data_IF_407049236125
#
_entry.id   IF_407049236125
#
_cell.length_a   1.000
_cell.length_b   1.000
_cell.length_c   1.000
_cell.angle_alpha   90.00
_cell.angle_beta   90.00
_cell.angle_gamma   90.00
#
_symmetry.space_group_name_H-M   'P 1'
#
loop_
_entity.id
_entity.type
_entity.pdbx_description
1 polymer ?
#
# COMPACT_ATOMS: atom_id res chain seq x y z
N UNK A 1 6.95 9.82 29.81
CA UNK A 1 7.59 10.23 28.87
C UNK A 1 9.26 10.39 29.58
N UNK A 2 8.84 11.69 30.75
CA UNK A 2 9.85 12.59 30.98
C UNK A 2 10.62 12.00 32.26
N UNK A 3 10.15 11.18 33.14
CA UNK A 3 10.60 10.79 34.42
C UNK A 3 11.03 9.61 34.01
N UNK A 4 11.50 8.96 33.04
CA UNK A 4 12.72 7.81 32.11
C UNK A 4 13.03 8.26 31.00
N UNK A 5 13.29 9.13 30.85
CA UNK A 5 13.72 10.00 29.45
C UNK A 5 15.25 9.37 29.17
N UNK A 6 16.03 10.03 30.44
CA UNK A 6 17.57 9.12 30.15
C UNK A 6 17.96 8.01 30.10
N UNK A 7 17.46 7.31 31.13
CA UNK A 7 17.22 5.62 31.49
C UNK A 7 17.15 4.70 30.11
N UNK A 8 15.50 5.41 29.83
CA UNK A 8 15.05 4.45 28.44
C UNK A 8 15.83 4.96 26.90
N UNK A 9 16.32 6.43 26.94
CA UNK A 9 17.20 5.96 25.95
C UNK A 9 18.54 5.55 26.20
N UNK A 10 18.98 5.24 27.33
CA UNK A 10 19.95 4.26 27.38
C UNK A 10 19.87 2.68 27.03
N UNK A 11 18.61 2.33 27.52
CA UNK A 11 17.88 1.31 27.53
C UNK A 11 17.76 0.34 25.73
N UNK A 12 17.37 1.49 24.92
CA UNK A 12 16.95 1.11 23.93
C UNK A 12 17.91 1.53 23.01
N UNK A 13 19.72 2.23 23.03
CA UNK A 13 20.52 2.26 22.18
C UNK A 13 21.50 1.02 22.71
N UNK A 14 21.48 0.74 23.72
CA UNK A 14 22.58 -0.60 24.35
C UNK A 14 22.02 -1.97 24.73
N UNK A 15 21.10 -1.52 25.10
CA UNK A 15 19.87 -3.14 25.32
C UNK A 15 19.23 -3.68 24.09
N UNK A 16 18.29 -2.53 23.81
CA UNK A 16 17.26 -3.07 22.75
C UNK A 16 17.94 -3.17 21.34
N UNK A 17 18.89 -2.23 21.05
CA UNK A 17 19.13 -2.24 19.43
C UNK A 17 20.20 -2.91 19.58
N UNK A 18 21.49 -2.53 20.07
CA UNK A 18 22.51 -3.54 19.87
C UNK A 18 22.31 -4.85 20.34
N UNK A 19 22.29 -5.07 21.76
CA UNK A 19 22.20 -6.23 22.66
C UNK A 19 21.21 -7.21 21.94
N UNK A 20 20.02 -6.95 21.20
CA UNK A 20 19.30 -7.36 21.38
C UNK A 20 18.86 -7.74 19.55
N UNK A 21 18.49 -7.05 19.19
CA UNK A 21 17.83 -6.74 17.76
C UNK A 21 19.14 -7.19 16.90
N UNK A 22 20.27 -6.37 16.92
CA UNK A 22 22.23 -6.40 16.19
C UNK A 22 22.67 -8.06 16.49
N UNK A 23 22.00 -8.67 17.30
CA UNK A 23 22.61 -10.05 17.68
C UNK A 23 21.49 -11.32 16.94
N UNK A 24 21.97 -12.83 16.68
CA UNK A 24 21.09 -13.89 16.94
C UNK A 24 22.07 -14.73 17.47
N UNK A 25 21.72 -15.28 18.78
CA UNK A 25 22.15 -15.84 19.57
C UNK A 25 22.05 -17.69 19.74
N UNK A 26 20.26 -17.85 18.60
CA UNK A 26 19.72 -18.52 18.42
C UNK A 26 19.87 -18.68 16.93
N UNK A 27 20.39 -20.35 16.66
CA UNK A 27 19.77 -20.83 15.40
C UNK A 27 18.51 -21.60 14.70
N UNK A 28 17.69 -20.51 14.06
CA UNK A 28 16.76 -20.95 13.91
C UNK A 28 16.41 -22.69 12.68
N UNK A 29 15.38 -23.58 13.20
CA UNK A 29 15.25 -24.35 12.34
C UNK A 29 15.03 -23.96 10.94
N UNK A 30 15.61 -25.28 10.42
CA UNK A 30 16.03 -24.96 8.55
C UNK A 30 14.68 -25.71 8.09
N UNK A 31 13.00 -25.99 8.53
CA UNK A 31 12.18 -26.75 7.80
C UNK A 31 11.85 -26.06 6.86
N UNK A 32 12.05 -24.46 6.10
CA UNK A 32 11.65 -23.95 5.18
C UNK A 32 10.13 -23.29 5.54
N UNK A 33 9.58 -23.61 6.30
CA UNK A 33 8.06 -22.95 6.75
C UNK A 33 8.38 -21.46 7.01
N UNK A 34 7.63 -21.02 6.26
CA UNK A 34 7.55 -19.29 6.08
C UNK A 34 6.10 -18.84 7.56
N UNK A 35 5.86 -19.73 7.97
CA UNK A 35 4.92 -19.52 9.01
C UNK A 35 4.91 -20.49 10.37
N UNK A 36 4.58 -20.35 11.38
CA UNK A 36 5.11 -21.42 12.29
C UNK A 36 3.89 -21.08 13.70
N UNK A 37 3.08 -21.77 14.19
CA UNK A 37 2.33 -21.25 15.36
C UNK A 37 3.12 -20.13 16.79
N UNK A 38 2.07 -19.74 17.08
CA UNK A 38 3.41 -18.97 18.22
C UNK A 38 3.76 -19.57 19.62
N UNK A 39 3.47 -21.06 19.58
CA UNK A 39 4.54 -21.55 20.33
C UNK A 39 5.85 -22.32 19.76
N UNK A 40 5.42 -22.52 18.28
CA UNK A 40 6.52 -22.91 17.78
C UNK A 40 7.66 -21.57 17.41
N UNK A 41 7.21 -20.26 17.24
CA UNK A 41 8.14 -19.15 17.63
C UNK A 41 9.38 -19.29 18.40
N UNK A 42 10.60 -18.50 17.80
CA UNK A 42 11.67 -18.65 18.60
C UNK A 42 11.46 -17.48 19.95
N UNK A 43 11.63 -18.16 21.64
CA UNK A 43 12.12 -17.17 22.28
C UNK A 43 12.93 -15.66 21.88
N UNK A 44 14.23 -15.71 21.00
CA UNK A 44 14.50 -14.58 20.92
C UNK A 44 13.77 -13.47 19.89
N UNK A 45 12.61 -14.09 18.71
CA UNK A 45 12.47 -13.79 18.03
C UNK A 45 10.82 -13.06 18.60
N UNK A 46 10.00 -14.12 20.00
CA UNK A 46 9.63 -13.09 20.47
C UNK A 46 9.70 -11.70 21.27
N UNK A 47 11.16 -11.94 22.04
CA UNK A 47 11.89 -10.71 22.61
C UNK A 47 11.81 -9.73 21.51
N UNK A 48 12.70 -10.11 20.36
CA UNK A 48 12.76 -9.20 19.34
C UNK A 48 11.29 -8.67 19.24
N UNK A 49 10.58 -9.24 18.74
CA UNK A 49 9.43 -8.59 18.51
C UNK A 49 8.50 -7.75 19.72
N UNK A 50 8.55 -7.79 20.53
CA UNK A 50 8.50 -7.27 21.57
C UNK A 50 9.16 -5.57 21.86
N UNK A 51 10.90 -6.20 22.20
CA UNK A 51 11.53 -4.72 21.83
C UNK A 51 10.78 -3.60 20.85
N UNK A 52 10.54 -4.28 19.25
CA UNK A 52 9.86 -3.80 18.17
C UNK A 52 8.93 -2.50 18.96
N UNK A 53 8.32 -3.57 19.44
CA UNK A 53 6.55 -2.83 20.19
C UNK A 53 6.93 -2.43 21.21
N UNK A 54 8.01 -2.58 22.22
CA UNK A 54 8.93 -1.03 22.73
C UNK A 54 8.74 0.26 22.43
N UNK A 55 9.97 0.14 20.98
CA UNK A 55 10.52 1.21 20.66
C UNK A 55 9.21 2.06 20.04
N UNK A 56 8.40 1.43 19.41
CA UNK A 56 7.20 2.09 19.18
C UNK A 56 6.43 2.92 20.61
N UNK A 57 6.40 2.79 21.68
CA UNK A 57 5.53 3.15 22.80
C UNK A 57 6.25 4.04 23.29
N UNK A 58 7.33 3.80 23.16
CA UNK A 58 8.22 4.92 24.01
C UNK A 58 8.57 6.07 23.30
N UNK A 59 8.48 6.02 21.82
CA UNK A 59 8.34 7.55 20.50
C UNK A 59 7.11 7.66 20.52
N UNK A 60 5.99 7.09 21.13
CA UNK A 60 4.39 7.46 21.13
C UNK A 60 4.08 8.01 22.63
N UNK A 61 5.28 7.81 23.60
CA UNK A 61 5.15 8.26 24.71
C UNK A 61 5.81 9.97 24.47
N UNK A 62 6.96 10.06 23.94
CA UNK A 62 7.99 11.41 23.27
C UNK A 62 6.77 12.18 22.77
N UNK A 63 6.23 11.90 21.66
CA UNK A 63 4.90 12.82 21.01
C UNK A 63 6.40 13.71 20.39
N UNK A 64 7.61 13.42 20.28
CA UNK A 64 8.65 15.05 19.35
C UNK A 64 9.60 13.79 18.98
N UNK A 65 10.56 14.71 17.87
CA UNK A 65 11.66 13.90 17.18
C UNK A 65 12.67 14.94 17.35
N UNK A 66 13.13 15.50 18.61
CA UNK A 66 14.34 16.51 18.82
C UNK A 66 15.40 15.57 18.90
N UNK A 67 15.40 15.00 19.53
CA UNK A 67 16.48 13.80 19.70
C UNK A 67 17.17 12.88 18.21
N UNK A 68 16.53 13.53 17.02
CA UNK A 68 15.87 12.18 15.64
C UNK A 68 16.17 10.39 16.21
N UNK A 69 15.87 10.41 17.85
CA UNK A 69 15.52 8.94 17.49
C UNK A 69 14.52 8.46 16.88
N UNK A 70 13.54 9.21 16.37
CA UNK A 70 12.13 8.55 15.79
C UNK A 70 13.09 8.29 13.91
N UNK A 71 13.84 9.29 13.47
CA UNK A 71 14.68 8.92 12.61
C UNK A 71 15.39 7.93 12.73
N UNK A 72 16.18 6.82 13.73
CA UNK A 72 17.00 6.01 14.03
C UNK A 72 16.19 5.08 14.26
N UNK A 73 14.66 5.36 14.66
CA UNK A 73 14.10 3.97 14.43
C UNK A 73 13.32 3.63 13.39
N UNK A 74 12.80 4.69 12.34
CA UNK A 74 12.49 4.55 11.31
C UNK A 74 13.29 3.53 10.65
N UNK A 75 14.81 4.23 10.30
CA UNK A 75 15.88 3.72 9.72
C UNK A 75 16.08 2.20 10.12
N UNK A 76 16.32 1.57 11.37
CA UNK A 76 16.03 0.17 11.73
C UNK A 76 14.96 -0.47 11.45
N UNK A 77 13.82 -0.15 11.20
CA UNK A 77 12.56 -1.11 10.72
C UNK A 77 12.78 -1.31 9.12
N UNK A 78 13.28 0.12 8.66
CA UNK A 78 13.51 -0.28 7.14
C UNK A 78 14.51 -1.13 6.77
N UNK A 79 15.28 -0.67 7.53
CA UNK A 79 16.60 -2.00 7.41
C UNK A 79 16.08 -3.35 7.72
N UNK A 80 15.13 -3.82 8.81
CA UNK A 80 14.55 -4.81 8.60
C UNK A 80 13.83 -5.17 7.67
N UNK A 81 12.78 -4.78 6.87
CA UNK A 81 12.25 -5.07 5.46
C UNK A 81 13.01 -5.41 4.61
N UNK A 82 14.46 -4.57 4.22
CA UNK A 82 15.48 -5.15 3.14
C UNK A 82 15.78 -5.71 3.31
N UNK A 83 16.20 -6.02 4.51
CA UNK A 83 17.21 -7.29 4.57
C UNK A 83 15.66 -8.84 4.78
N UNK A 84 15.04 -8.65 4.71
CA UNK A 84 13.67 -9.56 4.88
C UNK A 84 13.57 -10.39 6.29
N UNK A 85 13.98 -9.78 7.12
CA UNK A 85 13.74 -10.45 8.56
C UNK A 85 15.42 -10.58 9.43
N UNK A 86 16.22 -10.62 8.46
CA UNK A 86 17.97 -11.08 8.69
C UNK A 86 18.52 -9.92 9.11
N UNK A 87 18.47 -9.28 10.16
CA UNK A 87 18.82 -7.54 10.18
C UNK A 87 20.24 -7.84 10.38
N UNK A 88 20.68 -9.16 10.70
CA UNK A 88 22.33 -9.28 11.01
C UNK A 88 23.01 -10.11 9.47
N UNK A 89 22.01 -10.41 8.39
CA UNK A 89 22.54 -10.93 7.69
C UNK A 89 22.88 -12.44 7.52
N UNK A 90 23.32 -12.85 8.83
CA UNK A 90 24.04 -14.36 9.59
C UNK A 90 23.35 -15.75 8.75
N UNK A 91 21.86 -15.30 8.38
CA UNK A 91 21.09 -16.39 8.03
C UNK A 91 20.81 -17.10 8.81
N UNK A 92 20.85 -16.92 9.97
CA UNK A 92 20.90 -17.55 11.70
C UNK A 92 19.33 -17.59 11.63
N UNK A 93 18.77 -16.80 11.78
CA UNK A 93 16.89 -17.09 11.91
C UNK A 93 16.13 -17.95 10.78
N UNK A 94 15.38 -18.26 10.77
CA UNK A 94 14.17 -19.38 10.36
C UNK A 94 13.61 -18.52 9.58
N UNK A 95 13.17 -19.09 8.33
CA UNK A 95 12.33 -18.27 7.16
C UNK A 95 11.00 -18.21 8.63
N UNK A 96 10.24 -18.47 8.88
CA UNK A 96 9.10 -18.16 9.80
C UNK A 96 9.16 -17.20 10.49
N UNK A 97 10.31 -16.95 11.69
CA UNK A 97 10.73 -15.96 12.32
C UNK A 97 11.34 -14.46 11.80
N UNK A 98 11.54 -14.91 10.23
CA UNK A 98 12.05 -13.63 9.48
C UNK A 98 10.16 -12.73 9.26
N UNK A 99 9.52 -14.22 8.79
CA UNK A 99 8.10 -13.12 8.55
C UNK A 99 7.59 -12.78 9.72
N UNK A 100 7.49 -13.11 11.09
CA UNK A 100 7.20 -12.55 11.89
C UNK A 100 7.61 -11.13 11.92
N UNK A 101 9.49 -11.04 11.90
CA UNK A 101 9.91 -10.06 12.07
C UNK A 101 9.23 -8.95 11.11
N UNK A 102 9.14 -9.37 9.98
CA UNK A 102 8.99 -8.19 8.61
C UNK A 102 6.92 -7.72 8.80
N UNK A 103 6.62 -8.77 9.39
CA UNK A 103 5.30 -8.13 9.88
C UNK A 103 5.58 -7.34 11.39
N UNK A 104 6.34 -7.46 12.19
CA UNK A 104 6.59 -6.65 13.35
C UNK A 104 7.25 -5.04 12.52
N UNK A 105 7.92 -4.78 11.90
CA UNK A 105 8.52 -3.91 11.58
C UNK A 105 7.78 -2.79 10.79
N UNK A 106 7.15 -3.80 9.68
CA UNK A 106 5.78 -2.84 8.82
C UNK A 106 4.75 -2.42 9.96
N UNK A 107 4.53 -3.23 10.87
CA UNK A 107 3.50 -3.19 11.61
C UNK A 107 3.54 -1.74 12.48
N UNK A 108 5.29 -1.35 13.28
CA UNK A 108 5.56 -0.38 13.67
C UNK A 108 5.64 0.85 13.15
N UNK A 109 5.86 0.87 11.48
CA UNK A 109 6.40 2.09 10.76
C UNK A 109 4.59 2.57 10.74
N UNK A 110 3.44 1.71 10.49
CA UNK A 110 2.43 2.27 10.44
C UNK A 110 1.89 2.59 11.58
N UNK A 111 2.21 1.89 12.75
CA UNK A 111 2.30 2.39 13.53
C UNK A 111 2.23 4.12 14.28
N UNK A 112 3.50 4.37 13.81
CA UNK A 112 4.17 5.70 13.92
C UNK A 112 3.61 6.29 12.92
N UNK A 113 3.13 6.09 11.85
CA UNK A 113 2.61 6.91 10.79
C UNK A 113 1.48 7.88 11.54
N UNK A 114 0.58 7.30 12.53
CA UNK A 114 -0.46 7.43 12.97
C UNK A 114 -0.16 8.84 13.69
N UNK A 115 0.88 9.12 14.13
CA UNK A 115 1.01 10.58 14.92
C UNK A 115 2.10 11.06 13.90
N UNK A 116 1.37 13.06 13.80
CA UNK A 116 1.67 13.68 13.07
C UNK A 116 2.87 13.71 13.22
N UNK A 117 3.72 14.06 14.47
CA UNK A 117 4.96 14.56 14.15
C UNK A 117 6.30 13.43 13.44
N UNK A 118 5.47 12.07 13.39
CA UNK A 118 6.34 10.93 12.83
C UNK A 118 5.78 10.32 11.49
N UNK A 119 4.47 10.90 11.44
CA UNK A 119 4.37 10.82 10.07
C UNK A 119 4.84 11.92 8.71
N UNK A 120 5.04 13.10 9.67
CA UNK A 120 6.14 14.54 8.53
C UNK A 120 7.47 13.93 8.29
N UNK A 121 8.38 13.38 9.07
CA UNK A 121 8.99 12.64 8.88
C UNK A 121 9.88 11.11 8.40
N UNK A 122 8.52 10.27 7.93
CA UNK A 122 8.45 9.22 7.03
C UNK A 122 8.90 9.46 5.67
N UNK A 123 9.83 8.86 5.04
CA UNK A 123 10.51 9.36 3.61
C UNK A 123 9.32 8.88 2.53
N UNK A 124 9.18 9.19 1.44
CA UNK A 124 8.31 7.87 0.82
C UNK A 124 9.01 6.36 0.32
N UNK A 125 10.50 6.48 0.20
CA UNK A 125 10.89 5.22 0.06
C UNK A 125 10.33 4.18 1.54
N UNK A 126 10.24 5.04 2.90
CA UNK A 126 10.09 4.28 4.34
C UNK A 126 8.77 3.83 3.80
N UNK A 127 7.71 4.58 3.20
CA UNK A 127 6.21 4.45 2.73
C UNK A 127 6.34 3.32 1.72
N UNK A 128 6.84 3.23 0.91
CA UNK A 128 6.62 2.56 -0.10
C UNK A 128 7.40 0.94 0.35
N UNK A 129 8.46 0.95 0.71
CA UNK A 129 9.08 -0.12 1.75
C UNK A 129 7.87 -0.66 2.18
N UNK A 130 6.97 -0.28 3.50
CA UNK A 130 6.27 -0.55 4.29
C UNK A 130 4.76 -0.91 3.43
N UNK A 131 4.42 -0.36 2.13
CA UNK A 131 3.53 -0.85 1.85
C UNK A 131 3.72 -2.23 0.80
N UNK A 132 4.58 -2.38 0.78
CA UNK A 132 4.92 -3.50 -0.16
C UNK A 132 4.76 -4.71 0.84
N UNK A 133 4.58 -4.93 2.03
CA UNK A 133 4.37 -5.70 3.11
C UNK A 133 2.83 -6.70 2.91
N UNK A 134 2.06 -5.98 2.02
CA UNK A 134 0.88 -6.04 1.58
C UNK A 134 1.00 -7.22 0.79
N UNK A 135 2.21 -7.35 -0.29
CA UNK A 135 2.64 -8.62 -1.11
C UNK A 135 3.79 -9.45 -0.45
N UNK A 136 3.93 -9.28 0.89
CA UNK A 136 4.96 -10.41 1.19
C UNK A 136 4.67 -11.96 0.53
N UNK A 137 6.02 -12.67 0.98
CA UNK A 137 5.89 -14.43 0.64
C UNK A 137 4.73 -15.05 1.46
N UNK A 138 4.93 -14.60 2.61
CA UNK A 138 4.00 -15.32 3.75
C UNK A 138 2.45 -14.63 3.67
N UNK A 139 1.61 -15.54 3.22
CA UNK A 139 0.03 -15.21 3.46
C UNK A 139 -0.39 -14.63 4.99
N UNK A 140 0.09 -15.34 5.95
CA UNK A 140 0.05 -14.76 7.17
C UNK A 140 0.18 -13.43 7.31
N UNK A 141 1.83 -12.58 7.16
CA UNK A 141 1.96 -11.57 6.94
C UNK A 141 1.23 -10.58 6.22
N UNK A 142 0.47 -10.97 4.97
CA UNK A 142 -0.12 -9.95 4.29
C UNK A 142 -1.01 -9.80 5.24
N UNK A 143 -1.58 -11.35 4.84
CA UNK A 143 -3.47 -10.76 6.36
C UNK A 143 -3.48 -10.21 7.02
N UNK A 144 -1.85 -10.36 8.31
CA UNK A 144 -2.43 -9.36 9.83
C UNK A 144 -2.04 -8.31 9.04
N UNK A 145 -1.30 -7.75 8.39
CA UNK A 145 -0.40 -6.51 7.96
C UNK A 145 -1.91 -5.90 7.44
N UNK A 146 -2.54 -6.32 6.67
CA UNK A 146 -4.20 -5.75 5.93
C UNK A 146 -5.16 -5.31 6.67
N UNK A 147 -5.11 -6.28 7.58
CA UNK A 147 -6.15 -6.15 8.92
C UNK A 147 -5.60 -4.91 9.46
N UNK A 148 -4.95 -4.82 9.91
CA UNK A 148 -3.95 -3.19 10.94
C UNK A 148 -4.09 -2.63 10.21
N UNK A 149 -3.90 -2.22 8.31
CA UNK A 149 -4.08 -1.48 7.62
C UNK A 149 -5.50 -0.70 7.86
N UNK A 150 -6.26 -1.88 7.33
CA UNK A 150 -7.44 -1.70 7.44
C UNK A 150 -8.13 -1.00 8.44
N UNK A 151 -8.06 -1.50 9.77
CA UNK A 151 -8.53 -0.93 10.97
C UNK A 151 -7.83 0.45 11.74
N UNK A 152 -6.78 0.51 10.66
CA UNK A 152 -6.29 1.70 11.46
C UNK A 152 -6.98 2.77 10.35
N UNK A 153 -7.31 2.87 9.09
CA UNK A 153 -7.90 3.75 7.85
C UNK A 153 -9.46 3.71 8.46
N UNK A 154 -10.00 2.63 9.32
CA UNK A 154 -11.38 2.95 9.07
C UNK A 154 -11.52 3.78 10.57
N UNK A 155 -10.78 4.16 11.69
CA UNK A 155 -10.74 4.97 12.59
C UNK A 155 -10.15 5.98 12.42
N UNK A 156 -9.81 6.32 10.70
CA UNK A 156 -9.24 7.86 10.35
C UNK A 156 -7.77 8.21 11.25
N UNK A 157 -7.25 7.61 11.57
CA UNK A 157 -5.90 7.50 12.10
C UNK A 157 -4.81 7.64 11.08
N UNK A 158 -5.00 7.21 10.34
CA UNK A 158 -3.72 6.63 9.32
C UNK A 158 -3.83 7.88 7.92
N UNK A 159 -3.12 8.49 7.81
CA UNK A 159 -3.28 9.47 6.27
C UNK A 159 -3.48 8.97 5.15
N UNK A 160 -4.02 9.25 4.25
CA UNK A 160 -4.83 9.16 2.75
C UNK A 160 -4.07 7.86 1.94
N UNK A 161 -2.68 8.84 1.60
CA UNK A 161 -1.78 7.84 1.03
C UNK A 161 -1.86 6.19 1.62
N UNK A 162 -1.99 5.99 2.83
CA UNK A 162 -1.64 4.74 3.45
C UNK A 162 -3.14 3.88 2.58
N UNK A 163 -4.17 4.23 2.03
CA UNK A 163 -5.09 3.59 1.36
C UNK A 163 -4.61 3.46 0.04
N UNK A 164 -3.98 4.17 -0.88
CA UNK A 164 -3.39 3.63 -1.85
C UNK A 164 -2.50 1.82 -1.69
N UNK A 165 -2.30 1.54 -0.63
CA UNK A 165 -1.43 0.35 -0.68
C UNK A 165 -2.54 -0.59 -0.85
N UNK A 166 -3.87 -0.67 -0.76
CA UNK A 166 -4.57 -1.45 -1.40
C UNK A 166 -5.04 -1.65 -2.88
N UNK A 167 -4.15 -0.94 -3.49
CA UNK A 167 -4.01 -1.21 -4.76
C UNK A 167 -3.44 -2.54 -5.19
N UNK A 168 -1.92 -2.66 -4.37
CA UNK A 168 -1.09 -3.57 -4.80
C UNK A 168 -1.90 -5.02 -4.09
N UNK A 169 -2.95 -5.14 -3.50
CA UNK A 169 -3.34 -6.27 -3.69
C UNK A 169 -3.93 -7.06 -4.52
N UNK A 170 -4.37 -6.09 -5.62
CA UNK A 170 -4.60 -7.09 -7.43
C UNK A 170 -3.73 -7.77 -7.83
N UNK A 171 -2.59 -7.89 -6.97
CA UNK A 171 -1.54 -8.70 -7.58
C UNK A 171 -1.40 -10.07 -6.21
N UNK A 172 -2.51 -9.85 -5.59
CA UNK A 172 -2.66 -11.25 -4.52
C UNK A 172 -2.66 -12.67 -5.26
N UNK A 173 -2.22 -13.39 -5.12
CA UNK A 173 -2.82 -14.97 -5.68
C UNK A 173 -3.93 -15.52 -5.24
N UNK A 174 -4.17 -15.18 -3.99
CA UNK A 174 -5.48 -15.44 -3.28
C UNK A 174 -6.64 -14.91 -3.35
N UNK A 175 -7.80 -15.32 -3.81
CA UNK A 175 -8.99 -14.69 -4.53
C UNK A 175 -9.51 -13.99 -3.49
N UNK A 176 -9.56 -14.71 -2.17
CA UNK A 176 -10.46 -14.58 -1.17
C UNK A 176 -9.44 -13.26 -0.50
N UNK A 177 -8.56 -13.41 -0.45
CA UNK A 177 -7.46 -11.77 -0.31
C UNK A 177 -8.00 -10.29 -0.65
N UNK A 178 -8.01 -10.92 -2.36
CA UNK A 178 -8.54 -10.24 -3.04
C UNK A 178 -9.64 -9.77 -2.73
N UNK A 179 -10.87 -10.10 -2.77
CA UNK A 179 -12.11 -9.57 -2.17
C UNK A 179 -12.23 -9.23 -0.82
N UNK A 180 -11.76 -9.52 0.11
CA UNK A 180 -11.45 -9.23 1.35
C UNK A 180 -10.80 -7.62 1.58
N UNK A 181 -10.11 -7.37 0.69
CA UNK A 181 -9.35 -6.24 0.70
C UNK A 181 -10.41 -4.83 -0.11
N UNK A 182 -10.93 -5.41 -1.24
CA UNK A 182 -11.79 -4.67 -1.90
C UNK A 182 -12.92 -4.46 -1.24
N UNK A 183 -13.36 -4.80 -0.04
CA UNK A 183 -14.79 -5.36 0.98
C UNK A 183 -13.99 -3.92 1.80
N UNK A 184 -12.26 -4.00 2.38
CA UNK A 184 -11.93 -3.30 3.32
C UNK A 184 -11.73 -1.49 2.85
N UNK A 185 -11.90 -1.38 1.54
CA UNK A 185 -11.91 -0.25 0.66
C UNK A 185 -12.95 0.10 0.66
N UNK A 186 -13.98 -0.62 0.04
CA UNK A 186 -15.46 0.15 0.15
C UNK A 186 -16.07 0.85 1.32
N UNK A 187 -15.63 -0.21 2.33
CA UNK A 187 -16.01 0.26 3.84
C UNK A 187 -15.25 1.41 4.15
N UNK A 188 -13.90 1.82 3.88
CA UNK A 188 -12.78 2.51 3.98
C UNK A 188 -13.79 4.04 3.49
N UNK A 189 -13.93 4.23 1.72
CA UNK A 189 -14.30 5.33 1.11
C UNK A 189 -15.72 5.43 1.88
N UNK A 190 -16.70 4.54 2.43
CA UNK A 190 -18.21 4.86 3.01
C UNK A 190 -17.75 5.71 3.86
N UNK A 191 -17.43 4.88 4.50
CA UNK A 191 -16.40 5.99 6.21
C UNK A 191 -16.52 7.07 6.07
N UNK A 192 -15.46 7.61 5.14
CA UNK A 192 -14.69 9.19 5.09
C UNK A 192 -16.01 9.87 4.06
N UNK A 193 -16.74 9.47 3.30
CA UNK A 193 -17.63 10.15 2.30
C UNK A 193 -18.89 10.70 3.76
N UNK A 194 -19.34 9.58 4.48
CA UNK A 194 -20.14 9.91 5.71
C UNK A 194 -19.90 10.98 7.14
N UNK A 195 -18.19 10.42 7.12
CA UNK A 195 -17.72 11.50 7.88
C UNK A 195 -17.72 13.06 7.21
N UNK A 196 -17.63 12.83 6.13
CA UNK A 196 -17.59 14.25 5.69
C UNK A 196 -19.13 14.88 5.33
N UNK A 197 -19.66 14.47 5.08
CA UNK A 197 -21.44 14.81 4.99
C UNK A 197 -22.08 15.07 6.27
N UNK A 198 -21.37 14.15 7.57
CA UNK A 198 -21.91 14.73 8.69
C UNK A 198 -21.01 15.55 9.12
N UNK A 199 -20.04 15.84 9.02
CA UNK A 199 -19.22 17.19 9.85
C UNK A 199 -19.15 18.35 9.21
N UNK A 200 -19.67 19.33 8.82
CA UNK A 200 -19.28 20.55 8.13
C UNK A 200 -18.04 21.35 8.47
N UNK A 201 -16.89 21.35 9.39
CA UNK A 201 -15.72 21.42 9.42
C UNK A 201 -15.12 20.41 8.82
N UNK A 202 -15.24 19.38 8.27
CA UNK A 202 -14.75 18.65 7.64
C UNK A 202 -14.01 18.82 6.19
N UNK A 203 -14.91 19.98 5.71
CA UNK A 203 -14.39 20.50 4.77
C UNK A 203 -13.46 21.65 4.64
N UNK A 204 -12.64 21.89 5.46
CA UNK A 204 -11.48 22.70 5.28
C UNK A 204 -10.30 21.28 5.77
N UNK A 205 -10.33 20.19 5.56
CA UNK A 205 -9.92 18.86 5.39
C UNK A 205 -9.73 17.89 4.33
N UNK A 206 -10.57 18.44 3.29
CA UNK A 206 -10.98 17.39 2.20
C UNK A 206 -9.94 16.90 1.19
N UNK A 207 -8.72 17.30 1.51
CA UNK A 207 -7.81 16.96 0.83
C UNK A 207 -6.85 15.42 2.10
N UNK A 208 -7.15 15.79 3.09
CA UNK A 208 -6.89 14.53 3.47
C UNK A 208 -7.83 13.50 4.01
N UNK A 209 -9.58 13.82 3.97
CA UNK A 209 -10.78 12.92 3.97
C UNK A 209 -10.90 12.43 2.89
N UNK A 210 -11.45 13.33 1.73
CA UNK A 210 -11.88 12.64 0.69
C UNK A 210 -11.05 11.84 0.11
N UNK A 211 -11.87 10.66 -0.14
CA UNK A 211 -11.30 9.37 -0.63
C UNK A 211 -10.54 9.71 -2.08
N UNK A 212 -10.72 10.41 -2.70
CA UNK A 212 -9.72 10.53 -4.31
C UNK A 212 -8.76 11.09 -4.46
N UNK A 213 -8.83 11.59 -3.50
CA UNK A 213 -7.11 12.12 -3.18
C UNK A 213 -6.58 11.14 -2.95
N UNK A 214 -6.45 9.49 -2.78
CA UNK A 214 -5.65 8.29 -2.72
C UNK A 214 -5.21 8.30 -4.31
N UNK A 215 -5.57 8.71 -5.28
CA UNK A 215 -5.38 8.88 -6.52
C UNK A 215 -3.80 9.05 -6.89
N UNK A 216 -3.52 10.43 -6.68
CA UNK A 216 -1.99 10.49 -6.81
C UNK A 216 -1.00 9.88 -6.10
N UNK A 217 -1.36 9.59 -4.87
CA UNK A 217 -0.25 8.30 -4.17
C UNK A 217 -0.47 7.07 -4.59
N UNK A 218 -1.80 6.36 -4.80
CA UNK A 218 -1.55 4.97 -5.81
C UNK A 218 -0.61 5.17 -6.61
N UNK A 219 -0.65 6.53 -8.28
CA UNK A 219 0.02 6.80 -9.04
C UNK A 219 1.20 6.61 -8.56
N UNK A 220 2.24 7.24 -7.70
CA UNK A 220 3.65 7.42 -7.18
C UNK A 220 3.96 5.63 -6.70
N UNK A 221 2.61 5.53 -5.94
CA UNK A 221 3.18 4.04 -5.24
C UNK A 221 3.47 2.67 -6.74
N UNK A 222 2.46 3.34 -7.40
CA UNK A 222 3.05 1.84 -8.62
C UNK A 222 3.96 2.54 -9.52
N UNK A 223 4.16 3.80 -9.73
CA UNK A 223 5.62 4.10 -10.75
C UNK A 223 6.78 3.94 -10.02
N UNK A 224 6.60 3.09 -8.29
CA UNK A 224 8.01 3.36 -7.91
C UNK A 224 7.78 1.41 -7.02
N UNK A 225 6.91 0.96 -7.57
CA UNK A 225 6.67 -0.54 -7.39
C UNK A 225 8.45 -1.45 -8.00
N UNK A 226 8.92 -2.38 -7.24
CA UNK A 226 10.15 -3.12 -7.63
C UNK A 226 10.04 -3.71 -8.78
N UNK A 227 8.44 -4.20 -8.89
CA UNK A 227 8.07 -4.97 -10.52
C UNK A 227 7.85 -4.39 -11.44
N UNK A 228 8.13 -2.74 -11.13
CA UNK A 228 7.67 -1.81 -12.77
C UNK A 228 9.09 -1.33 -13.14
N UNK A 229 9.47 -2.54 -13.88
CA UNK A 229 10.99 -2.18 -14.25
C UNK A 229 11.44 -1.74 -15.79
N UNK A 230 10.21 -2.26 -16.80
CA UNK A 230 9.88 -2.48 -17.95
C UNK A 230 8.83 -1.70 -18.63
N UNK A 231 8.92 0.03 -18.29
CA UNK A 231 7.32 0.45 -18.93
C UNK A 231 7.24 -0.09 -20.36
N UNK A 232 7.82 -0.51 -21.38
CA UNK A 232 7.05 -0.61 -22.41
C UNK A 232 6.38 -2.44 -22.53
N UNK A 233 6.51 -3.46 -21.68
CA UNK A 233 6.43 -4.65 -21.07
C UNK A 233 4.75 -4.93 -21.01
N UNK A 234 3.97 -5.28 -21.92
CA UNK A 234 2.97 -6.13 -21.99
C UNK A 234 2.42 -6.28 -20.91
N UNK A 235 2.81 -7.44 -20.11
CA UNK A 235 2.25 -7.91 -18.84
C UNK A 235 2.56 -7.12 -17.85
N UNK A 236 3.72 -6.15 -17.75
CA UNK A 236 3.88 -5.46 -16.66
C UNK A 236 2.39 -4.33 -16.62
N UNK A 237 2.42 -3.86 -17.69
CA UNK A 237 1.30 -2.43 -18.36
C UNK A 237 0.36 -3.25 -17.60
N UNK A 238 -0.23 -4.48 -17.86
CA UNK A 238 -1.81 -4.85 -17.62
C UNK A 238 -1.72 -5.09 -16.47
N UNK A 239 -0.80 -5.80 -14.97
CA UNK A 239 -0.60 -5.67 -14.01
C UNK A 239 -0.55 -4.55 -13.34
N UNK A 240 0.00 -3.57 -14.07
CA UNK A 240 -0.16 -2.02 -13.04
C UNK A 240 -1.77 -1.41 -13.66
N UNK A 241 -2.01 -2.36 -15.03
CA UNK A 241 -3.88 -1.63 -15.06
C UNK A 241 -4.79 -2.17 -14.00
N UNK A 242 -4.61 -3.93 -13.62
CA UNK A 242 -5.32 -4.26 -12.85
C UNK A 242 -5.01 -3.26 -11.08
N UNK A 243 -4.23 -3.07 -11.04
CA UNK A 243 -3.53 -2.31 -9.78
C UNK A 243 -4.45 -1.33 -9.85
N UNK A 244 -4.81 -0.11 -10.79
CA UNK A 244 -5.39 0.71 -10.87
C UNK A 244 -6.76 0.62 -10.81
N UNK A 245 -7.36 -0.56 -11.57
CA UNK A 245 -8.57 -1.00 -11.62
C UNK A 245 -9.30 -0.64 -10.35
N UNK A 246 -8.52 -1.85 -9.54
CA UNK A 246 -9.23 -2.02 -8.18
C UNK A 246 -9.34 -1.18 -7.40
N UNK A 247 -8.63 -0.16 -7.64
CA UNK A 247 -8.90 0.94 -6.94
C UNK A 247 -9.99 2.11 -7.33
N UNK A 248 -9.58 2.66 -8.74
CA UNK A 248 -10.84 2.98 -9.12
C UNK A 248 -11.75 3.11 -10.13
N UNK A 249 -12.23 1.41 -9.77
CA UNK A 249 -13.29 0.79 -9.62
C UNK A 249 -14.37 1.27 -8.84
N UNK A 250 -13.62 1.32 -7.39
CA UNK A 250 -14.59 1.43 -6.17
C UNK A 250 -14.59 2.58 -5.78
N UNK A 251 -13.87 4.07 -6.23
CA UNK A 251 -14.12 5.04 -6.27
C UNK A 251 -15.42 5.31 -7.16
N UNK A 252 -15.16 5.33 -8.42
CA UNK A 252 -16.27 5.40 -9.37
C UNK A 252 -17.14 4.89 -8.89
N UNK A 253 -18.03 4.25 -7.98
CA UNK A 253 -19.20 3.45 -8.01
C UNK A 253 -20.48 4.16 -8.03
N UNK A 254 -20.00 5.33 -6.98
CA UNK A 254 -20.63 6.34 -6.89
C UNK A 254 -21.39 7.22 -7.70
N UNK A 255 -20.77 7.67 -8.72
CA UNK A 255 -20.64 8.59 -9.30
C UNK A 255 -21.43 9.82 -9.27
N UNK A 256 -21.40 10.49 -7.87
CA UNK A 256 -21.88 11.52 -7.15
C UNK A 256 -20.42 12.77 -7.52
N UNK A 257 -21.55 13.96 -7.86
CA UNK A 257 -20.72 14.95 -7.99
C UNK A 257 -19.29 15.66 -9.06
N UNK A 258 -19.87 14.77 -10.06
CA UNK A 258 -18.45 14.69 -11.41
C UNK A 258 -16.98 13.95 -10.86
N UNK A 259 -17.41 13.42 -9.98
CA UNK A 259 -16.13 12.36 -9.57
C UNK A 259 -15.12 12.09 -10.81
N UNK A 260 -15.74 11.33 -11.98
CA UNK A 260 -14.53 11.03 -12.77
C UNK A 260 -13.92 12.32 -13.48
N UNK A 261 -15.10 13.38 -13.64
CA UNK A 261 -13.62 14.68 -14.16
C UNK A 261 -12.97 15.34 -12.89
N UNK A 262 -13.21 14.96 -11.53
CA UNK A 262 -12.30 15.53 -10.91
C UNK A 262 -11.07 14.45 -11.02
N UNK A 263 -11.00 13.18 -11.16
CA UNK A 263 -10.18 12.16 -10.80
C UNK A 263 -9.16 12.35 -12.64
N UNK A 264 -10.02 12.52 -13.92
CA UNK A 264 -9.24 12.72 -14.82
C UNK A 264 -8.59 13.89 -14.75
N UNK A 265 -8.99 15.22 -13.83
CA UNK A 265 -8.59 15.80 -13.73
C UNK A 265 -6.79 16.13 -13.07
N UNK A 266 -6.88 15.38 -11.88
CA UNK A 266 -5.96 15.06 -11.15
C UNK A 266 -5.16 14.83 -11.63
N UNK A 267 -4.95 13.42 -12.76
CA UNK A 267 -4.14 12.95 -13.34
C UNK A 267 -3.46 13.86 -14.16
N UNK A 268 -4.39 14.02 -15.32
CA UNK A 268 -3.62 15.09 -15.84
C UNK A 268 -2.54 16.38 -15.61
N UNK A 269 -3.01 16.41 -14.18
CA UNK A 269 -2.07 17.32 -13.56
C UNK A 269 -0.75 17.02 -13.25
N UNK A 270 -0.94 15.94 -12.64
CA UNK A 270 0.37 15.08 -11.87
C UNK A 270 1.13 14.91 -13.54
N UNK A 271 0.80 14.95 -14.51
CA UNK A 271 1.77 14.87 -15.97
C UNK A 271 2.00 16.18 -16.43
N UNK A 272 2.14 17.28 -15.97
CA UNK A 272 2.29 18.59 -15.83
C UNK A 272 3.53 18.55 -14.69
N UNK A 273 4.05 17.85 -13.80
CA UNK A 273 4.67 17.76 -13.12
C UNK A 273 5.88 16.90 -13.17
N UNK A 274 6.63 16.57 -12.08
CA UNK A 274 8.05 15.84 -12.10
C UNK A 274 7.90 15.03 -11.06
N UNK A 275 8.50 13.69 -10.88
CA UNK A 275 8.18 12.80 -9.76
C UNK A 275 9.44 13.45 -8.63
N UNK A 276 8.75 13.87 -7.10
CA UNK A 276 9.93 14.36 -6.63
C UNK A 276 10.41 13.97 -6.00
N UNK A 277 10.60 12.36 -5.91
CA UNK A 277 11.70 11.49 -5.00
C UNK A 277 12.86 11.91 -6.09
N UNK A 278 12.51 11.74 -7.97
CA UNK A 278 13.84 11.60 -8.15
C UNK A 278 13.64 12.49 -9.99
N UNK A 279 13.51 14.10 -9.51
CA UNK A 279 12.90 14.83 -10.33
C UNK A 279 13.94 14.89 -11.53
N UNK A 280 15.18 14.68 -11.45
CA UNK A 280 16.16 14.64 -12.33
C UNK A 280 16.74 13.43 -13.13
N UNK A 281 15.96 12.48 -13.03
CA UNK A 281 15.75 11.14 -13.59
C UNK A 281 14.30 11.38 -14.86
N UNK A 282 15.16 10.76 -15.74
CA UNK A 282 14.17 10.84 -17.39
C UNK A 282 13.64 9.54 -16.69
N UNK A 283 14.43 8.33 -16.14
CA UNK A 283 13.67 6.93 -16.38
C UNK A 283 12.29 7.00 -15.24
N UNK A 284 12.45 7.71 -14.15
CA UNK A 284 11.61 7.46 -13.21
C UNK A 284 10.17 8.40 -13.44
N UNK A 285 10.56 9.94 -13.95
CA UNK A 285 9.43 10.30 -14.56
C UNK A 285 8.71 9.54 -15.71
N UNK A 286 9.39 9.29 -16.55
CA UNK A 286 9.22 8.33 -17.68
C UNK A 286 7.93 7.16 -16.94
N UNK A 287 8.11 6.37 -16.07
CA UNK A 287 7.44 5.79 -15.31
C UNK A 287 6.53 6.38 -14.81
N UNK A 288 6.17 7.23 -14.30
CA UNK A 288 5.14 8.53 -13.37
C UNK A 288 3.89 8.57 -14.44
N UNK A 289 4.62 8.67 -15.73
CA UNK A 289 3.74 9.14 -16.85
C UNK A 289 2.92 8.27 -17.60
N UNK A 290 3.76 7.44 -17.78
CA UNK A 290 2.88 5.82 -18.15
C UNK A 290 1.93 5.12 -17.16
N UNK A 291 2.75 5.50 -15.80
CA UNK A 291 0.98 5.13 -14.59
C UNK A 291 -0.13 5.97 -15.28
N UNK A 292 0.45 7.18 -15.25
CA UNK A 292 -0.96 7.97 -15.61
C UNK A 292 -1.42 7.99 -16.83
N UNK A 293 -1.16 7.27 -17.80
CA UNK A 293 -1.62 7.23 -18.85
C UNK A 293 -2.55 5.62 -18.69
N UNK A 294 -2.37 5.02 -18.17
CA UNK A 294 -3.04 3.46 -17.91
C UNK A 294 -3.89 4.10 -16.91
N UNK A 295 -3.81 5.25 -16.12
CA UNK A 295 -4.91 5.56 -15.41
C UNK A 295 -5.82 6.44 -15.94
N UNK A 296 -5.56 7.18 -16.96
CA UNK A 296 -6.22 7.65 -17.72
C UNK A 296 -7.12 6.87 -18.69
N UNK A 297 -6.41 6.09 -19.35
CA UNK A 297 -7.35 4.96 -20.06
C UNK A 297 -8.25 4.19 -19.13
N UNK A 298 -8.32 3.72 -18.06
CA UNK A 298 -9.21 3.34 -17.29
C UNK A 298 -10.00 4.08 -16.94
N UNK A 299 -9.77 5.52 -16.36
CA UNK A 299 -11.27 6.67 -16.10
C UNK A 299 -11.97 6.51 -17.51
N UNK A 300 -11.11 6.73 -18.40
CA UNK A 300 -12.23 6.67 -19.76
C UNK A 300 -12.96 5.58 -20.31
N UNK A 301 -12.05 4.61 -20.24
CA UNK A 301 -12.94 3.21 -20.56
C UNK A 301 -13.22 2.12 -19.78
N UNK A 302 -14.04 2.92 -18.59
CA UNK A 302 -15.12 2.25 -17.91
C UNK A 302 -16.56 2.20 -18.89
N UNK A 303 -17.32 1.21 -18.92
CA UNK A 303 -18.65 0.66 -19.69
C UNK A 303 -19.11 2.06 -19.30
N UNK A 304 -19.81 3.55 -19.57
CA UNK A 304 -20.50 4.17 -19.52
C UNK A 304 -22.44 3.93 -19.98
N UNK A 305 -22.05 3.17 -20.62
CA UNK A 305 -22.90 2.53 -21.83
C UNK A 305 -23.87 1.09 -21.88
N UNK A 306 -25.11 0.93 -21.39
CA UNK A 306 -25.30 -0.53 -21.41
C UNK A 306 -24.73 -1.18 -22.72
N UNK A 307 -24.04 -2.48 -22.68
CA UNK A 307 -23.67 -3.15 -23.80
C UNK A 307 -24.37 -4.02 -24.81
N UNK A 308 -25.40 -4.27 -24.02
CA UNK A 308 -26.47 -4.58 -24.79
C UNK A 308 -27.04 -3.44 -26.63
N UNK A 309 -26.75 -2.58 -25.83
CA UNK A 309 -27.56 -1.62 -26.75
C UNK A 309 -26.71 -0.60 -27.34
N UNK A 310 -25.36 -0.47 -27.27
CA UNK A 310 -24.52 0.41 -27.68
C UNK A 310 -22.81 -0.33 -28.09
N UNK A 311 -22.27 -0.19 -29.12
CA UNK A 311 -21.03 -0.52 -29.61
C UNK A 311 -19.87 -0.12 -28.64
N UNK A 312 -18.86 -0.69 -28.89
CA UNK A 312 -17.66 0.39 -28.14
C UNK A 312 -17.74 1.54 -29.38
N UNK A 313 -16.92 2.32 -28.34
CA UNK A 313 -16.51 3.93 -29.34
C UNK A 313 -15.66 3.88 -29.99
N UNK A 314 -15.60 4.37 -31.84
CA UNK A 314 -15.23 3.88 -32.33
C UNK A 314 -14.01 4.81 -31.73
N UNK A 315 -12.84 3.78 -32.71
CA UNK A 315 -11.30 4.11 -32.32
C UNK A 315 -11.34 5.74 -33.02
N UNK A 316 -11.09 6.84 -31.51
CA UNK A 316 -10.92 7.83 -31.55
C UNK A 316 -9.09 8.34 -31.83
N UNK A 317 -8.79 9.01 -32.74
CA UNK A 317 -7.56 9.44 -33.45
C UNK A 317 -7.02 10.49 -31.96
N UNK A 318 -6.25 10.07 -31.29
CA UNK A 318 -5.09 10.54 -30.70
C UNK A 318 -4.08 10.32 -30.83
N UNK A 319 -2.88 11.25 -31.38
CA UNK A 319 -2.12 11.19 -31.85
C UNK A 319 -0.67 11.13 -30.71
N UNK A 320 -0.33 10.37 -29.88
CA UNK A 320 0.40 9.55 -29.08
C UNK A 320 1.02 8.14 -29.70
N UNK A 321 2.65 8.30 -30.08
CA UNK A 321 3.20 7.45 -30.72
C UNK A 321 3.77 6.33 -29.61
N UNK A 322 3.48 5.31 -29.74
CA UNK A 322 4.27 3.23 -29.01
C UNK A 322 3.21 3.23 -27.87
N UNK A 323 3.11 4.08 -26.68
CA UNK A 323 2.44 3.76 -25.53
C UNK A 323 0.93 2.85 -25.78
N UNK A 324 0.18 3.64 -26.50
CA UNK A 324 -1.07 3.52 -26.84
C UNK A 324 -1.43 2.43 -27.80
N UNK A 325 -0.30 1.62 -28.54
CA UNK A 325 -0.38 0.30 -29.21
C UNK A 325 -0.79 -0.10 -28.54
N UNK A 326 0.33 -1.16 -27.28
CA UNK A 326 0.03 -1.28 -26.68
C UNK A 326 -1.29 -1.80 -25.22
N UNK A 327 -2.11 -0.61 -25.66
CA UNK A 327 -3.22 -0.10 -24.51
C UNK A 327 -4.12 -0.30 -25.39
N UNK A 328 -3.95 -0.39 -26.63
CA UNK A 328 -5.19 -0.67 -27.61
C UNK A 328 -5.67 -2.03 -27.22
N UNK A 329 -4.45 -2.76 -26.78
CA UNK A 329 -4.75 -4.52 -27.17
C UNK A 329 -4.76 -4.95 -25.34
N UNK A 330 -4.88 -3.87 -24.63
CA UNK A 330 -5.46 -3.92 -23.19
C UNK A 330 -7.26 -4.27 -23.21
N UNK A 331 -7.96 -3.65 -24.24
CA UNK A 331 -9.50 -4.05 -24.58
C UNK A 331 -9.72 -5.41 -23.51
N UNK A 332 -10.58 -5.42 -22.99
CA UNK A 332 -10.96 -6.95 -21.98
C UNK A 332 -11.60 -7.84 -23.22
N UNK A 333 -11.35 -8.82 -23.68
CA UNK A 333 -12.42 -10.09 -24.25
C UNK A 333 -12.46 -10.97 -23.26
N UNK A 334 -13.09 -10.68 -22.03
CA UNK A 334 -13.87 -11.70 -20.89
C UNK A 334 -14.88 -11.09 -20.42
N UNK A 335 -15.91 -11.41 -21.41
CA UNK A 335 -17.32 -11.42 -20.62
C UNK A 335 -16.96 -12.54 -19.50
N UNK A 336 -17.69 -11.89 -18.29
CA UNK A 336 -17.63 -12.50 -16.95
C UNK A 336 -19.13 -12.60 -16.67
N UNK A 337 -19.90 -12.35 -17.61
CA UNK A 337 -21.45 -12.30 -16.92
C UNK A 337 -21.78 -13.10 -18.59
N UNK A 338 -22.31 -14.55 -18.57
CA UNK A 338 -23.80 -14.89 -19.06
C UNK A 338 -23.59 -15.99 -18.68
N UNK A 339 -23.81 -17.30 -18.48
CA UNK A 339 -24.81 -18.09 -18.54
C UNK A 339 -25.22 -19.30 -17.39
N UNK A 340 -26.17 -19.57 -16.74
CA UNK A 340 -27.79 -19.42 -17.35
C UNK A 340 -28.38 -20.04 -16.94
N UNK A 341 -29.81 -19.00 -16.70
CA UNK A 341 -31.13 -19.72 -15.97
C UNK A 341 -31.49 -20.32 -17.06
N UNK A 342 -32.37 -21.55 -17.18
CA UNK A 342 -33.18 -22.33 -17.67
C UNK A 342 -34.27 -21.78 -17.70
N UNK A 343 -35.47 -21.31 -19.05
CA UNK A 343 -36.48 -20.93 -18.82
C UNK A 343 -37.44 -22.01 -18.67
N UNK A 344 -38.24 -21.70 -17.47
CA UNK A 344 -39.13 -22.31 -16.94
C UNK A 344 -40.15 -22.68 -18.20
N UNK A 345 -40.75 -24.00 -18.40
CA UNK A 345 -41.48 -23.85 -19.64
C UNK A 345 -43.00 -23.42 -19.26
N UNK A 346 -44.19 -23.38 -20.19
CA UNK A 346 -45.32 -22.55 -19.83
C UNK A 346 -45.77 -23.74 -19.76
N UNK A 347 -46.61 -23.52 -18.59
CA UNK A 347 -47.84 -23.80 -18.32
C UNK A 347 -48.73 -23.52 -16.91
#
# INVERSE_FOLDING_TARGET
PDQFASPMKAIVANFIVKDLLMNDRSVGNKNGKLWTSDEEVSPEVLAKVQAIKLLVRWLLGMKNNQSKSANSTLRLLSAMLVSEGDLTEQKKISKSDMSRLRLAAGGAIMKLAQEPVYHDIITPEQFQLCGLVINDECYQVRQIFAQKLHLALVKLLLPLEYLAVFSLCAKDPVKERRAHARQCLLKNISIRREFINNNPLAHDKLVSLLPEYVVPYMIHLLAHDPDFTKPQDFEQLRDLKECLWFMLEVLMVQNENNSHAFLRKMVENIKQTKDAQCPDDPKANEKLYIVCDVALFVIVNKPVLPSKFYTPPDKVHTSYTHTLVSLQDLINDKEYLISGLPPGPDQ
#
